data_IF_210795021065
#
_entry.id   IF_210795021065
#
_cell.length_a   1.000
_cell.length_b   1.000
_cell.length_c   1.000
_cell.angle_alpha   90.00
_cell.angle_beta   90.00
_cell.angle_gamma   90.00
#
_symmetry.space_group_name_H-M   'P 1'
#
loop_
_entity.id
_entity.type
_entity.pdbx_description
1 polymer ?
#
# COMPACT_ATOMS: atom_id res chain seq x y z
N UNK A 1 5.64 8.60 21.31
CA UNK A 1 5.42 7.04 21.24
C UNK A 1 4.28 6.79 22.57
N UNK A 2 3.60 5.67 22.47
CA UNK A 2 2.91 4.96 23.02
C UNK A 2 3.37 3.89 23.64
N UNK A 3 3.65 3.20 24.40
CA UNK A 3 3.92 1.98 24.76
C UNK A 3 2.71 1.44 24.96
N UNK A 4 2.00 0.24 24.36
CA UNK A 4 1.12 -0.05 24.43
C UNK A 4 1.08 -1.27 25.36
N UNK A 5 2.00 -1.31 26.13
CA UNK A 5 1.38 -2.75 27.07
C UNK A 5 1.48 -1.31 28.36
N UNK A 6 2.66 -0.42 28.68
CA UNK A 6 1.94 0.38 30.15
C UNK A 6 1.41 1.35 30.12
N UNK A 7 0.73 1.97 28.48
CA UNK A 7 0.07 2.87 28.36
C UNK A 7 0.53 4.25 28.39
N UNK A 8 1.72 4.36 28.55
CA UNK A 8 2.37 5.82 28.64
C UNK A 8 2.71 6.35 27.62
N UNK A 9 3.00 7.65 27.53
CA UNK A 9 3.71 8.51 26.42
C UNK A 9 4.68 8.85 26.75
N UNK A 10 5.99 8.75 25.66
CA UNK A 10 7.26 8.50 25.91
C UNK A 10 7.84 10.10 24.84
N UNK A 11 8.59 10.17 25.17
CA UNK A 11 8.97 11.68 24.06
C UNK A 11 10.40 10.87 23.69
N UNK A 12 10.74 10.58 22.29
CA UNK A 12 11.86 10.43 22.10
C UNK A 12 12.93 11.70 21.18
N UNK A 13 13.86 12.30 21.66
CA UNK A 13 14.95 13.13 20.72
C UNK A 13 16.19 12.25 20.45
N UNK A 14 16.33 12.43 19.34
CA UNK A 14 17.68 11.90 18.41
C UNK A 14 17.91 13.16 17.34
N UNK A 15 19.82 13.21 17.04
CA UNK A 15 19.95 13.74 16.54
C UNK A 15 19.80 13.64 14.71
N UNK A 16 18.88 12.28 14.51
CA UNK A 16 18.86 12.30 13.06
C UNK A 16 17.27 10.81 13.73
N UNK A 17 16.76 10.86 12.48
CA UNK A 17 15.51 9.89 12.77
C UNK A 17 14.84 9.38 11.25
N UNK A 18 14.62 7.84 11.73
CA UNK A 18 14.61 7.24 9.85
C UNK A 18 13.59 6.66 10.22
N UNK A 19 12.40 6.41 9.21
CA UNK A 19 11.24 5.71 9.00
C UNK A 19 11.71 5.30 8.01
N UNK A 20 11.36 3.04 8.45
CA UNK A 20 10.99 2.25 8.00
C UNK A 20 9.87 1.49 8.28
N UNK A 21 8.56 1.64 8.19
CA UNK A 21 7.70 1.43 9.07
C UNK A 21 6.69 0.52 8.18
N UNK A 22 7.01 0.41 6.88
CA UNK A 22 6.31 -0.40 5.81
C UNK A 22 5.25 0.79 4.91
N UNK A 23 4.75 -0.35 3.95
CA UNK A 23 3.73 0.36 3.29
C UNK A 23 2.20 0.44 4.35
N UNK A 24 0.91 1.07 3.22
CA UNK A 24 -0.17 1.02 4.00
C UNK A 24 -1.38 0.10 3.50
N UNK A 25 -0.84 -1.09 3.43
CA UNK A 25 -1.64 -1.95 2.39
C UNK A 25 -3.32 -2.06 3.38
N UNK A 26 -3.24 -2.34 4.63
CA UNK A 26 -4.08 -2.44 5.44
C UNK A 26 -5.42 -1.26 5.53
N UNK A 27 -4.78 -0.55 4.62
CA UNK A 27 -6.31 0.82 3.86
C UNK A 27 -7.30 -0.11 2.85
N UNK A 28 -6.53 -1.49 2.38
CA UNK A 28 -7.45 -2.15 1.32
C UNK A 28 -8.36 -3.33 2.66
N UNK A 29 -9.30 -3.74 1.81
CA UNK A 29 -9.66 -5.21 2.34
C UNK A 29 -8.84 -6.65 1.70
N UNK A 30 -9.10 -6.14 0.96
CA UNK A 30 -8.12 -7.14 -0.13
C UNK A 30 -6.01 -7.44 0.14
N UNK A 31 -5.74 -7.65 0.80
CA UNK A 31 -4.34 -6.86 1.38
C UNK A 31 -3.45 -8.22 1.35
N UNK A 32 -2.45 -8.68 0.85
CA UNK A 32 -1.32 -9.25 1.34
C UNK A 32 -0.50 -8.94 2.47
N UNK A 33 -0.38 -7.93 2.80
CA UNK A 33 0.20 -7.46 4.10
C UNK A 33 -0.42 -7.39 5.53
N UNK A 34 0.75 -7.95 6.23
CA UNK A 34 0.46 -8.08 7.69
C UNK A 34 -0.58 -6.92 8.66
N UNK A 35 -1.70 -6.91 9.35
CA UNK A 35 -1.93 -6.00 10.01
C UNK A 35 -1.66 -5.43 10.89
N UNK A 36 -0.44 -4.88 10.70
CA UNK A 36 0.42 -3.51 11.52
C UNK A 36 0.48 -2.64 9.94
N UNK A 37 0.67 -2.71 9.09
CA UNK A 37 0.97 -2.06 7.43
C UNK A 37 -0.65 -0.94 7.67
N UNK A 38 -0.47 -0.07 8.44
CA UNK A 38 -1.91 0.32 8.60
C UNK A 38 -1.64 1.92 7.52
N UNK A 39 -0.68 2.40 7.59
CA UNK A 39 -0.23 3.63 6.84
C UNK A 39 0.01 4.61 7.89
N UNK A 40 0.30 4.69 9.17
CA UNK A 40 0.46 5.70 10.27
C UNK A 40 2.32 6.00 9.71
N UNK A 41 3.04 5.15 10.04
CA UNK A 41 3.76 5.37 9.60
C UNK A 41 4.33 6.26 8.65
N UNK A 42 3.28 6.97 7.46
CA UNK A 42 3.34 7.55 6.24
C UNK A 42 2.50 9.21 6.90
N UNK A 43 1.61 8.69 7.71
CA UNK A 43 0.53 9.67 7.97
C UNK A 43 1.33 10.51 9.21
N UNK A 44 2.12 10.53 10.07
CA UNK A 44 2.87 11.09 10.86
C UNK A 44 3.70 12.07 10.49
N UNK A 45 4.81 11.86 9.45
CA UNK A 45 5.35 12.73 8.29
C UNK A 45 4.55 13.78 7.74
N UNK A 46 3.56 13.35 7.24
CA UNK A 46 2.40 13.97 6.26
C UNK A 46 2.06 15.04 7.13
N UNK A 47 1.20 14.48 8.34
CA UNK A 47 1.04 15.60 8.96
C UNK A 47 2.16 16.97 9.83
N UNK A 48 3.43 16.72 9.49
CA UNK A 48 4.14 17.27 10.19
C UNK A 48 5.03 18.96 8.78
N UNK A 49 4.07 17.90 7.40
CA UNK A 49 4.21 18.99 6.56
C UNK A 49 5.27 17.92 5.29
N UNK A 50 5.62 16.95 5.22
CA UNK A 50 6.48 16.16 4.36
C UNK A 50 5.73 15.40 3.38
N UNK A 51 5.62 15.87 2.01
CA UNK A 51 4.46 15.07 1.27
C UNK A 51 4.56 13.80 1.24
N UNK A 52 3.77 12.89 1.00
CA UNK A 52 3.37 12.33 0.40
C UNK A 52 3.72 12.08 -1.39
N UNK A 53 4.87 11.51 -1.80
CA UNK A 53 5.23 11.14 -2.96
C UNK A 53 4.67 10.04 -3.84
N UNK A 54 3.91 10.14 -4.95
CA UNK A 54 3.44 9.24 -6.07
C UNK A 54 2.70 8.39 -5.22
N UNK A 55 1.94 8.97 -4.46
CA UNK A 55 1.10 8.05 -3.18
C UNK A 55 -0.06 6.63 -4.08
N UNK A 56 -0.60 7.48 -5.16
CA UNK A 56 -1.53 6.46 -6.01
C UNK A 56 -0.96 5.56 -6.72
N UNK A 57 0.17 5.14 -7.12
CA UNK A 57 0.56 4.23 -7.16
C UNK A 57 1.22 2.95 -6.20
N UNK A 58 -0.20 2.39 -6.04
CA UNK A 58 -0.46 1.00 -5.53
C UNK A 58 -0.54 -0.07 -6.11
N UNK A 59 0.70 -1.07 -5.92
CA UNK A 59 0.93 -2.34 -6.66
C UNK A 59 -0.56 -3.66 -6.16
N UNK A 60 -1.01 -4.34 -6.93
CA UNK A 60 -1.85 -5.60 -6.95
C UNK A 60 -1.27 -6.74 -7.13
N UNK A 61 -1.20 -7.85 -6.11
CA UNK A 61 -0.71 -9.11 -6.77
C UNK A 61 -1.81 -9.66 -7.45
N UNK A 62 -1.79 -10.71 -8.40
CA UNK A 62 -2.69 -11.20 -9.36
C UNK A 62 -3.40 -12.28 -8.79
N UNK A 63 -2.48 -13.19 -7.85
CA UNK A 63 -2.77 -14.46 -6.80
C UNK A 63 -2.54 -14.27 -5.39
N UNK A 64 -3.60 -13.82 -5.00
CA UNK A 64 -3.82 -14.13 -3.58
C UNK A 64 -5.18 -15.02 -3.52
N UNK A 65 -4.57 -16.21 -1.86
CA UNK A 65 -5.76 -16.80 -2.01
C UNK A 65 -7.37 -16.42 -1.47
N UNK A 66 -8.26 -16.71 -1.50
CA UNK A 66 -9.78 -16.12 -1.82
C UNK A 66 -10.08 -16.50 0.00
N UNK A 67 -10.65 -15.93 0.18
CA UNK A 67 -10.86 -15.34 1.76
C UNK A 67 -9.96 -14.96 2.55
N UNK A 68 -8.59 -15.03 2.43
CA UNK A 68 -7.60 -15.24 3.66
C UNK A 68 -6.44 -14.55 3.22
N UNK A 69 -6.81 -13.53 1.66
CA UNK A 69 -5.44 -12.96 1.02
C UNK A 69 -4.03 -13.27 1.42
N UNK A 70 -4.04 -14.42 1.69
CA UNK A 70 -2.85 -14.74 1.93
C UNK A 70 -1.81 -14.76 0.58
N UNK A 71 -0.76 -14.75 -0.01
CA UNK A 71 0.01 -14.45 -1.20
C UNK A 71 0.77 -15.90 -1.55
N UNK A 72 0.00 -16.14 -3.03
CA UNK A 72 0.78 -17.46 -3.52
C UNK A 72 1.55 -16.96 -4.70
N UNK A 73 2.54 -17.78 -4.06
CA UNK A 73 3.89 -16.61 -5.01
C UNK A 73 3.86 -17.01 -6.42
N UNK A 74 4.57 -15.96 -7.23
CA UNK A 74 4.81 -15.86 -8.16
C UNK A 74 5.47 -17.02 -8.83
N UNK A 75 6.24 -17.54 -7.85
CA UNK A 75 6.74 -18.70 -8.45
C UNK A 75 5.82 -19.80 -8.97
N UNK A 76 4.69 -20.05 -8.21
CA UNK A 76 3.61 -20.82 -8.82
C UNK A 76 3.55 -20.71 -10.52
N UNK A 77 3.22 -18.78 -10.52
CA UNK A 77 3.37 -19.17 -12.35
C UNK A 77 4.74 -19.72 -13.19
N UNK A 78 5.45 -18.82 -12.40
CA UNK A 78 7.27 -18.88 -13.16
C UNK A 78 6.87 -21.01 -13.49
N UNK A 79 6.91 -21.83 -12.37
CA UNK A 79 7.29 -22.71 -12.40
C UNK A 79 6.22 -23.31 -13.50
N UNK A 80 4.96 -22.67 -14.45
CA UNK A 80 3.96 -23.43 -15.12
C UNK A 80 2.38 -23.50 -14.96
N UNK A 81 2.22 -22.51 -13.93
CA UNK A 81 1.07 -22.61 -13.13
C UNK A 81 0.06 -21.73 -14.16
N UNK A 82 -1.10 -22.75 -14.02
CA UNK A 82 -2.19 -21.93 -15.21
C UNK A 82 -3.34 -21.39 -14.60
N UNK A 83 -3.65 -19.62 -15.25
CA UNK A 83 -4.84 -19.22 -14.93
C UNK A 83 -5.96 -19.70 -15.56
N UNK A 84 -7.42 -19.87 -14.90
CA UNK A 84 -8.00 -20.74 -15.29
C UNK A 84 -9.84 -20.23 -14.63
N UNK A 85 -10.51 -19.72 -16.01
CA UNK A 85 -11.78 -19.28 -15.60
C UNK A 85 -12.63 -20.47 -15.26
N UNK A 86 -14.01 -19.78 -15.13
CA UNK A 86 -15.06 -20.72 -14.16
C UNK A 86 -15.83 -22.01 -15.57
N UNK A 87 -14.78 -21.48 -16.84
CA UNK A 87 -15.34 -22.77 -18.27
C UNK A 87 -14.36 -23.43 -18.22
N UNK A 88 -13.62 -23.38 -17.49
CA UNK A 88 -12.22 -24.21 -17.16
C UNK A 88 -10.80 -23.76 -18.53
N UNK A 89 -11.40 -23.03 -19.13
CA UNK A 89 -10.57 -22.12 -20.10
C UNK A 89 -9.25 -21.67 -19.54
N UNK A 90 -7.89 -21.71 -20.44
CA UNK A 90 -7.15 -20.96 -19.81
C UNK A 90 -7.14 -18.79 -20.52
N UNK A 91 -8.03 -18.82 -20.20
CA UNK A 91 -8.10 -17.01 -20.43
C UNK A 91 -7.41 -16.30 -21.14
N UNK A 92 -5.92 -16.18 -20.62
CA UNK A 92 -5.10 -15.27 -20.68
C UNK A 92 -4.76 -14.74 -21.98
N UNK A 93 -5.04 -16.12 -22.97
CA UNK A 93 -4.76 -15.95 -24.02
C UNK A 93 -5.90 -14.91 -25.43
N UNK A 94 -6.81 -15.05 -24.61
CA UNK A 94 -7.82 -13.62 -25.09
C UNK A 94 -7.77 -12.35 -25.06
N UNK A 95 -6.40 -11.77 -24.52
CA UNK A 95 -6.34 -10.47 -23.98
C UNK A 95 -4.84 -10.16 -24.70
N UNK A 96 -4.87 -9.25 -25.98
CA UNK A 96 -3.59 -9.01 -26.33
C UNK A 96 -2.44 -8.54 -25.37
N UNK A 97 -2.63 -8.13 -24.96
CA UNK A 97 -1.58 -7.38 -23.50
C UNK A 97 -1.33 -8.28 -22.66
N UNK A 98 -1.72 -9.92 -22.80
CA UNK A 98 -1.10 -10.90 -22.12
C UNK A 98 -1.27 -12.03 -22.98
N UNK A 99 -1.25 -12.18 -24.39
CA UNK A 99 -1.21 -13.34 -25.36
C UNK A 99 -0.21 -13.93 -25.62
N UNK A 100 0.84 -12.97 -25.32
CA UNK A 100 1.91 -13.20 -26.18
C UNK A 100 2.80 -14.11 -24.62
N UNK A 101 2.97 -13.43 -23.50
CA UNK A 101 3.71 -13.68 -22.50
C UNK A 101 2.80 -15.00 -21.06
N UNK A 102 1.39 -14.61 -21.50
CA UNK A 102 0.86 -15.43 -20.55
C UNK A 102 0.87 -15.28 -18.47
N UNK A 103 1.13 -16.47 -18.33
CA UNK A 103 1.19 -16.13 -16.88
C UNK A 103 2.72 -15.93 -16.13
N UNK A 104 3.44 -15.32 -17.41
CA UNK A 104 5.05 -14.61 -16.66
C UNK A 104 4.77 -13.10 -17.32
N UNK A 105 3.18 -12.83 -17.70
CA UNK A 105 3.16 -11.48 -17.88
C UNK A 105 3.58 -10.88 -16.75
N UNK A 106 3.47 -9.05 -16.68
CA UNK A 106 3.90 -8.19 -15.82
C UNK A 106 2.53 -8.15 -14.62
N UNK A 107 2.56 -8.06 -13.14
CA UNK A 107 1.50 -8.38 -12.61
C UNK A 107 0.46 -7.15 -12.86
N UNK A 108 0.68 -6.46 -13.16
CA UNK A 108 -0.15 -4.98 -13.05
C UNK A 108 -0.99 -5.48 -14.39
N UNK A 109 -0.35 -6.35 -15.54
CA UNK A 109 -1.32 -6.64 -16.61
C UNK A 109 -2.02 -8.03 -16.25
N UNK A 110 -1.57 -8.96 -15.70
CA UNK A 110 -2.38 -10.21 -14.77
C UNK A 110 -3.24 -9.42 -13.82
N UNK A 111 -3.20 -8.77 -13.13
CA UNK A 111 -3.89 -8.41 -12.17
C UNK A 111 -5.39 -7.52 -12.95
N UNK A 112 -4.96 -6.83 -14.08
CA UNK A 112 -6.60 -5.89 -15.11
C UNK A 112 -7.05 -7.46 -15.56
N UNK A 113 -6.29 -8.20 -16.34
CA UNK A 113 -6.99 -9.35 -17.00
C UNK A 113 -7.73 -10.46 -16.33
N UNK A 114 -7.30 -10.92 -14.76
CA UNK A 114 -8.30 -11.72 -14.22
C UNK A 114 -9.34 -10.54 -13.85
N UNK A 115 -9.37 -9.52 -13.72
CA UNK A 115 -10.33 -8.59 -12.88
C UNK A 115 -11.10 -8.35 -14.50
N UNK A 116 -10.78 -8.00 -15.44
CA UNK A 116 -11.54 -8.69 -16.82
C UNK A 116 -12.40 -9.71 -17.48
N UNK A 117 -11.63 -10.76 -17.01
CA UNK A 117 -12.22 -12.07 -17.06
C UNK A 117 -13.39 -12.04 -15.84
N UNK A 118 -13.27 -11.50 -14.82
CA UNK A 118 -14.45 -11.45 -14.04
C UNK A 118 -15.19 -10.91 -13.91
N UNK A 119 -15.14 -9.62 -14.79
CA UNK A 119 -16.41 -9.02 -15.43
C UNK A 119 -17.26 -9.15 -16.69
N UNK A 120 -16.44 -9.85 -17.27
CA UNK A 120 -17.26 -10.57 -18.32
C UNK A 120 -17.67 -12.06 -18.32
N UNK A 121 -18.20 -12.28 -17.02
CA UNK A 121 -18.32 -13.31 -16.43
C UNK A 121 -17.60 -14.78 -16.54
N UNK A 122 -16.05 -14.55 -16.56
CA UNK A 122 -15.35 -15.71 -16.38
C UNK A 122 -15.00 -16.22 -15.19
N UNK A 123 -15.59 -15.23 -14.05
CA UNK A 123 -15.60 -15.63 -12.52
C UNK A 123 -16.40 -16.79 -11.83
N UNK A 124 -15.70 -17.45 -11.12
CA UNK A 124 -16.34 -18.30 -9.80
C UNK A 124 -16.85 -17.23 -8.90
N UNK A 125 -18.24 -17.19 -8.50
CA UNK A 125 -19.16 -16.37 -8.03
C UNK A 125 -18.96 -14.63 -8.16
N UNK A 126 -18.40 -14.62 -9.43
CA UNK A 126 -18.29 -13.21 -9.99
C UNK A 126 -17.23 -12.82 -9.15
N UNK A 127 -16.56 -13.64 -8.55
CA UNK A 127 -15.28 -13.09 -7.48
C UNK A 127 -13.79 -13.18 -8.05
N UNK A 128 -13.64 -14.90 -8.20
CA UNK A 128 -12.50 -14.95 -8.43
C UNK A 128 -12.25 -15.96 -9.82
N UNK A 129 -11.13 -16.41 -9.70
CA UNK A 129 -10.66 -17.59 -11.04
C UNK A 129 -9.33 -18.18 -10.33
N UNK A 130 -8.83 -19.76 -10.66
CA UNK A 130 -8.40 -20.57 -10.36
C UNK A 130 -6.80 -20.46 -11.02
N UNK A 131 -6.01 -20.80 -10.23
CA UNK A 131 -4.48 -20.72 -10.51
C UNK A 131 -4.26 -22.79 -10.71
N UNK A 132 -3.95 -23.30 -11.73
CA UNK A 132 -3.58 -24.66 -11.98
C UNK A 132 -2.37 -25.29 -12.19
N UNK A 133 -1.89 -25.91 -11.00
CA UNK A 133 -0.82 -26.58 -10.44
C UNK A 133 -1.02 -28.20 -10.50
N UNK A 134 -1.93 -29.06 -11.20
CA UNK A 134 -1.63 -30.36 -10.60
C UNK A 134 -0.86 -30.69 -12.05
N UNK A 135 -0.69 -30.22 -13.26
CA UNK A 135 -0.26 -30.67 -14.28
C UNK A 135 1.53 -30.60 -13.80
N UNK A 136 1.34 -29.74 -12.80
CA UNK A 136 3.53 -30.49 -12.18
C UNK A 136 3.84 -30.98 -11.70
N UNK A 137 2.41 -31.74 -10.83
CA UNK A 137 2.88 -33.44 -10.77
C UNK A 137 3.24 -33.14 -9.23
N UNK A 138 3.25 -33.95 -8.07
CA UNK A 138 3.51 -34.10 -6.46
C UNK A 138 4.77 -33.91 -6.13
N UNK A 139 5.56 -34.82 -6.88
CA UNK A 139 7.14 -34.51 -6.67
C UNK A 139 7.69 -33.07 -6.81
N UNK A 140 7.26 -32.21 -7.99
CA UNK A 140 7.41 -31.36 -8.55
C UNK A 140 7.02 -30.01 -7.74
N UNK A 141 5.96 -29.85 -6.83
CA UNK A 141 5.30 -29.19 -5.95
C UNK A 141 6.18 -29.59 -4.64
N UNK A 142 6.33 -30.60 -4.37
CA UNK A 142 6.82 -30.40 -3.29
C UNK A 142 8.85 -30.64 -3.00
N UNK A 143 8.72 -30.12 -4.14
CA UNK A 143 10.13 -29.74 -4.40
C UNK A 143 10.71 -28.55 -4.60
N UNK A 144 9.69 -27.64 -5.72
CA UNK A 144 9.73 -26.08 -5.41
C UNK A 144 8.69 -25.47 -4.99
N UNK A 145 7.98 -25.89 -4.35
CA UNK A 145 6.45 -25.09 -3.71
C UNK A 145 6.18 -25.78 -2.93
N UNK A 146 6.49 -26.49 -1.79
CA UNK A 146 6.56 -26.95 -0.64
C UNK A 146 5.71 -25.98 0.27
N UNK A 147 6.06 -24.87 0.66
CA UNK A 147 5.08 -23.38 1.60
C UNK A 147 4.09 -23.56 0.91
N UNK A 148 3.95 -23.25 -0.55
CA UNK A 148 2.98 -22.97 -1.09
C UNK A 148 1.72 -24.11 -0.56
N UNK A 149 2.40 -25.45 -0.81
CA UNK A 149 1.75 -26.74 -0.70
C UNK A 149 0.84 -26.44 0.46
N UNK A 150 1.73 -26.34 1.86
CA UNK A 150 1.17 -25.80 3.26
C UNK A 150 0.29 -25.05 3.29
N UNK A 151 0.21 -23.50 2.64
CA UNK A 151 -0.70 -22.90 2.62
C UNK A 151 -1.54 -23.37 2.30
N UNK A 152 -1.86 -23.94 1.46
CA UNK A 152 -3.18 -24.81 0.84
C UNK A 152 -3.94 -24.92 1.55
N UNK A 153 -3.07 -26.17 1.83
CA UNK A 153 -3.67 -27.35 2.84
C UNK A 153 -4.32 -26.52 4.12
N UNK A 154 -3.29 -26.11 4.64
CA UNK A 154 -3.94 -25.46 6.20
C UNK A 154 -4.66 -24.17 6.24
N UNK A 155 -4.71 -23.08 4.78
CA UNK A 155 -5.52 -22.10 4.99
C UNK A 155 -7.08 -22.03 3.79
N UNK A 156 -6.90 -23.13 3.10
CA UNK A 156 -7.79 -23.33 1.76
C UNK A 156 -8.23 -25.11 2.15
N UNK A 157 -7.94 -25.84 2.82
CA UNK A 157 -8.30 -27.10 3.23
C UNK A 157 -8.01 -27.81 1.61
N UNK A 158 -7.18 -27.22 0.84
CA UNK A 158 -7.25 -28.05 -0.25
C UNK A 158 -5.44 -28.58 -0.93
N UNK A 159 -5.25 -29.50 -2.10
CA UNK A 159 -3.93 -29.47 -1.82
C UNK A 159 -3.82 -29.48 -3.86
N UNK A 160 -3.24 -28.46 -3.80
CA UNK A 160 -2.38 -27.98 -5.47
C UNK A 160 -1.96 -29.04 -6.30
N UNK A 161 -1.61 -29.99 -5.30
CA UNK A 161 -1.48 -31.49 -6.11
C UNK A 161 -2.76 -31.90 -6.87
N UNK A 162 -3.62 -31.93 -6.34
CA UNK A 162 -5.04 -32.39 -7.01
C UNK A 162 -6.18 -31.29 -7.12
N UNK A 163 -6.29 -30.18 -6.62
CA UNK A 163 -7.01 -29.93 -6.50
C UNK A 163 -6.73 -27.79 -6.90
N UNK A 164 -7.53 -27.27 -7.43
CA UNK A 164 -7.20 -25.91 -8.36
C UNK A 164 -7.39 -24.95 -6.87
N UNK A 165 -6.51 -24.23 -7.33
CA UNK A 165 -6.46 -22.64 -6.20
C UNK A 165 -6.79 -21.87 -6.08
N UNK A 166 -8.11 -21.58 -5.45
CA UNK A 166 -8.99 -20.20 -5.60
C UNK A 166 -8.49 -18.95 -4.95
N UNK A 167 -7.78 -17.84 -6.65
CA UNK A 167 -7.45 -16.97 -6.18
C UNK A 167 -7.68 -15.51 -6.72
N UNK A 168 -8.10 -14.51 -6.50
CA UNK A 168 -8.31 -13.38 -6.68
C UNK A 168 -6.75 -11.92 -6.61
N UNK A 169 -6.57 -10.97 -7.33
CA UNK A 169 -6.08 -9.48 -7.05
C UNK A 169 -6.47 -9.30 -5.60
N UNK A 170 -5.11 -8.77 -5.24
CA UNK A 170 -5.52 -7.82 -3.51
C UNK A 170 -4.04 -6.99 -3.55
N UNK A 171 -4.59 -5.97 -3.17
CA UNK A 171 -2.87 -5.37 -2.88
C UNK A 171 -1.61 -5.96 -2.34
N UNK A 172 -0.75 -5.61 -2.52
CA UNK A 172 0.06 -6.11 -2.14
C UNK A 172 1.89 -5.02 -1.85
N UNK A 173 1.71 -3.80 -2.51
CA UNK A 173 2.92 -3.03 -2.56
C UNK A 173 2.46 -1.70 -2.67
N UNK A 174 2.85 -0.86 -1.81
CA UNK A 174 2.94 0.46 -1.88
C UNK A 174 4.19 1.27 -2.77
N UNK A 175 4.41 1.72 -3.67
CA UNK A 175 5.49 2.47 -4.25
C UNK A 175 5.51 3.66 -4.27
N UNK A 176 4.28 4.55 -3.68
CA UNK A 176 4.57 5.47 -3.64
C UNK A 176 4.70 5.89 -2.15
N UNK A 177 4.78 6.77 -1.00
CA UNK A 177 5.35 7.02 0.51
C UNK A 177 5.85 8.13 0.88
N UNK A 178 6.62 7.83 1.40
CA UNK A 178 7.44 9.68 2.42
C UNK A 178 8.58 9.79 1.66
N UNK A 179 8.27 11.38 0.80
CA UNK A 179 9.35 11.81 0.09
C UNK A 179 10.45 12.23 0.18
N UNK A 180 11.45 11.38 -0.41
CA UNK A 180 12.89 11.29 -0.42
C UNK A 180 14.11 11.32 -1.63
N UNK A 181 14.83 11.80 -1.16
CA UNK A 181 15.88 12.00 -2.48
C UNK A 181 16.63 10.43 -2.15
N UNK A 182 17.52 10.09 -3.27
CA UNK A 182 18.52 9.27 -3.59
C UNK A 182 19.27 8.70 -1.98
N UNK A 183 19.41 9.93 -1.65
CA UNK A 183 20.21 9.71 0.22
C UNK A 183 19.13 9.64 1.47
N UNK A 184 18.39 9.03 0.85
CA UNK A 184 16.76 8.77 1.75
C UNK A 184 16.52 10.17 2.70
N UNK A 185 17.31 11.33 1.96
CA UNK A 185 16.55 12.56 3.05
C UNK A 185 15.27 13.04 2.85
N UNK A 186 14.89 13.46 3.49
CA UNK A 186 13.42 14.38 3.39
C UNK A 186 13.53 15.75 3.73
N UNK A 187 12.50 16.43 2.73
CA UNK A 187 12.98 17.83 2.99
C UNK A 187 13.12 18.50 4.62
N UNK A 188 13.00 17.71 5.32
CA UNK A 188 13.09 18.02 6.89
C UNK A 188 14.57 17.47 7.36
N UNK A 189 15.60 18.37 7.60
CA UNK A 189 16.91 17.92 7.77
C UNK A 189 16.92 17.28 8.96
N UNK A 190 17.72 16.25 8.92
CA UNK A 190 17.87 14.86 10.18
C UNK A 190 16.80 13.96 9.42
N UNK A 191 15.65 14.12 9.04
CA UNK A 191 15.11 13.15 8.99
C UNK A 191 15.01 12.62 7.63
N UNK A 192 14.89 11.02 7.49
CA UNK A 192 15.33 10.19 6.64
C UNK A 192 14.07 8.93 6.33
N UNK A 193 13.62 8.33 5.28
CA UNK A 193 13.18 7.36 4.75
C UNK A 193 13.39 6.17 4.11
N UNK A 194 13.26 5.20 4.51
CA UNK A 194 13.49 4.13 3.50
C UNK A 194 12.74 3.22 3.81
N UNK A 195 12.95 1.85 2.49
CA UNK A 195 12.19 0.84 2.33
C UNK A 195 11.05 0.96 2.30
N UNK A 196 9.50 0.62 1.71
CA UNK A 196 8.26 0.44 1.66
C UNK A 196 7.74 1.99 2.45
N UNK A 197 8.17 2.24 2.97
CA UNK A 197 7.87 3.58 3.85
C UNK A 197 8.08 5.03 2.95
N UNK A 198 9.10 4.64 2.44
CA UNK A 198 9.68 5.36 1.61
C UNK A 198 9.38 5.96 0.01
N UNK A 199 9.49 7.16 -0.70
CA UNK A 199 9.24 6.60 -2.43
C UNK A 199 10.47 7.22 -2.33
N UNK A 200 11.50 6.52 -2.80
CA UNK A 200 13.06 7.38 -3.35
C UNK A 200 12.87 7.17 -5.29
N UNK A 201 11.78 6.72 -5.48
CA UNK A 201 11.33 6.59 -6.79
C UNK A 201 12.24 5.74 -7.56
N UNK A 202 12.64 4.50 -7.50
CA UNK A 202 13.30 3.54 -7.45
C UNK A 202 12.50 2.90 -8.38
N UNK A 203 11.24 2.56 -7.80
CA UNK A 203 9.55 1.93 -8.05
C UNK A 203 8.84 2.37 -9.32
N UNK A 204 9.10 3.51 -9.33
CA UNK A 204 8.22 4.04 -10.06
C UNK A 204 6.41 3.80 -10.01
N UNK A 205 5.90 3.79 -10.82
CA UNK A 205 4.71 3.56 -11.44
C UNK A 205 4.19 1.90 -10.88
N UNK A 206 5.66 1.04 -11.21
CA UNK A 206 5.26 -0.02 -11.02
C UNK A 206 6.80 -0.97 -10.72
N UNK A 207 6.72 -1.76 -9.18
CA UNK A 207 7.74 -2.00 -8.43
C UNK A 207 7.81 -3.82 -9.16
N UNK A 208 9.10 -3.61 -9.72
CA UNK A 208 9.82 -5.50 -10.41
C UNK A 208 9.46 -6.27 -8.59
N UNK A 209 9.05 -7.84 -9.42
CA UNK A 209 9.34 -8.51 -8.43
C UNK A 209 10.31 -8.83 -7.99
N UNK A 210 10.62 -9.05 -6.78
CA UNK A 210 12.09 -8.93 -6.14
C UNK A 210 13.03 -7.84 -5.62
N UNK A 211 12.75 -6.81 -6.32
CA UNK A 211 13.35 -5.77 -5.71
C UNK A 211 12.91 -5.33 -4.58
N UNK A 212 11.75 -5.29 -3.72
CA UNK A 212 11.41 -4.57 -2.62
C UNK A 212 12.10 -5.15 -1.16
N UNK A 213 12.77 -6.49 -1.37
CA UNK A 213 13.93 -6.75 0.13
C UNK A 213 15.26 -6.23 -0.64
N UNK A 214 15.59 -5.76 -1.76
CA UNK A 214 16.70 -5.56 -2.31
C UNK A 214 16.38 -3.35 -1.84
N UNK A 215 15.49 -3.29 -1.89
CA UNK A 215 15.32 -1.58 -1.62
C UNK A 215 15.29 -1.71 -0.44
N UNK A 216 14.80 -2.55 0.20
CA UNK A 216 14.61 -2.59 2.23
C UNK A 216 16.69 -2.48 2.12
N UNK A 217 17.36 -3.33 1.94
CA UNK A 217 18.50 -3.59 2.29
C UNK A 217 19.43 -2.15 1.65
N UNK A 218 18.94 -1.64 0.53
CA UNK A 218 20.06 -0.98 0.16
C UNK A 218 19.83 0.47 0.75
N UNK A 219 18.70 0.81 0.72
CA UNK A 219 18.28 2.48 1.12
C UNK A 219 18.34 2.10 2.50
N UNK A 220 18.21 1.17 3.38
CA UNK A 220 18.60 0.84 4.38
C UNK A 220 20.04 1.00 5.08
N UNK A 221 20.96 0.73 4.22
CA UNK A 221 22.20 1.23 4.42
C UNK A 221 22.44 2.68 4.48
N UNK A 222 21.90 3.18 3.01
CA UNK A 222 22.22 4.76 2.46
C UNK A 222 21.48 5.63 3.57
N UNK A 223 20.58 5.11 3.96
CA UNK A 223 19.34 6.31 5.26
C UNK A 223 20.35 6.22 6.32
N UNK A 224 21.24 4.85 7.07
CA UNK A 224 21.90 4.34 8.13
C UNK A 224 23.26 5.76 8.38
N UNK A 225 24.18 5.16 6.81
CA UNK A 225 24.91 5.85 6.75
C UNK A 225 24.88 7.03 7.04
N UNK A 226 23.71 7.97 5.79
CA UNK A 226 23.93 9.48 5.83
C UNK A 226 23.59 10.25 6.94
N UNK A 227 22.43 9.37 8.21
CA UNK A 227 22.09 9.50 9.27
C UNK A 227 23.13 9.65 10.56
N UNK A 228 24.18 8.36 10.59
CA UNK A 228 25.35 8.76 10.78
C UNK A 228 26.24 9.46 10.56
N UNK A 229 26.73 10.37 9.28
CA UNK A 229 27.54 11.45 8.82
C UNK A 229 26.82 12.57 9.58
N UNK A 230 25.33 12.85 9.18
CA UNK A 230 24.63 14.16 9.43
C UNK A 230 24.83 14.46 11.17
N UNK A 231 24.69 13.05 11.78
CA UNK A 231 24.84 13.32 13.29
C UNK A 231 26.64 13.68 14.07
N UNK A 232 27.34 13.35 13.51
CA UNK A 232 29.29 13.57 13.10
C UNK A 232 28.75 15.20 12.59
N UNK A 233 28.39 15.91 12.46
CA UNK A 233 28.15 17.46 11.79
C UNK A 233 27.00 17.97 12.68
N UNK A 234 26.57 17.73 13.62
CA UNK A 234 25.49 18.14 14.40
C UNK A 234 26.23 18.68 15.47
N UNK A 235 26.27 20.27 15.68
CA UNK A 235 26.67 20.68 17.07
C UNK A 235 25.76 20.47 18.24
N UNK A 236 25.09 19.55 18.22
CA UNK A 236 24.78 19.07 19.48
C UNK A 236 23.50 20.06 20.27
N UNK A 237 22.45 20.71 19.65
CA UNK A 237 21.74 21.54 20.32
C UNK A 237 20.50 20.59 20.88
N UNK A 238 20.05 20.56 21.61
CA UNK A 238 18.81 19.95 22.46
C UNK A 238 17.83 21.60 22.96
N UNK A 239 16.49 21.00 22.16
CA UNK A 239 15.55 21.40 22.30
C UNK A 239 14.48 21.17 23.15
N UNK A 240 14.75 21.42 24.46
CA UNK A 240 13.66 20.91 25.39
C UNK A 240 12.01 21.15 25.48
N UNK A 241 11.62 22.43 24.94
CA UNK A 241 10.74 23.23 24.56
C UNK A 241 9.90 22.46 23.76
N UNK A 242 10.33 21.94 22.68
CA UNK A 242 10.21 21.54 21.42
C UNK A 242 9.74 20.13 21.75
N UNK A 243 10.72 19.37 22.29
CA UNK A 243 10.06 17.84 22.93
C UNK A 243 8.57 18.12 23.85
N UNK A 244 8.75 19.09 24.48
CA UNK A 244 7.60 19.13 25.40
C UNK A 244 6.01 19.46 24.92
N UNK A 245 6.06 20.19 23.84
CA UNK A 245 5.08 21.01 23.11
C UNK A 245 4.63 19.44 22.41
N UNK A 246 5.53 19.18 22.00
CA UNK A 246 5.36 17.79 21.14
C UNK A 246 4.44 16.73 21.71
N UNK A 247 4.74 16.13 23.24
CA UNK A 247 4.13 15.54 23.79
C UNK A 247 2.66 15.77 24.51
N UNK A 248 2.60 17.73 24.75
CA UNK A 248 1.59 17.70 25.05
C UNK A 248 0.57 17.62 24.30
N UNK A 249 1.16 18.02 23.06
CA UNK A 249 -0.24 17.85 21.24
C UNK A 249 -0.80 16.42 21.44
N UNK A 250 0.29 15.31 21.58
CA UNK A 250 0.43 13.87 21.52
C UNK A 250 -1.05 13.69 22.85
N UNK A 251 -0.55 14.20 23.72
CA UNK A 251 -1.67 13.83 25.13
C UNK A 251 -2.94 14.39 24.99
N UNK A 252 -3.43 15.35 24.34
CA UNK A 252 -4.36 16.62 23.75
C UNK A 252 -5.37 15.56 23.24
N UNK A 253 -4.40 15.37 22.28
CA UNK A 253 -5.29 14.28 21.01
C UNK A 253 -5.69 12.65 21.71
N UNK A 254 -5.15 12.02 22.72
CA UNK A 254 -5.37 11.00 23.47
C UNK A 254 -6.32 11.15 24.26
N UNK A 255 -6.33 12.40 25.20
CA UNK A 255 -7.14 12.63 26.22
C UNK A 255 -8.91 12.92 25.35
N UNK A 256 -8.92 13.82 23.81
CA UNK A 256 -9.76 13.65 23.29
C UNK A 256 -10.60 12.28 22.90
N UNK A 257 -9.74 11.73 22.83
CA UNK A 257 -10.11 10.20 22.63
C UNK A 257 -11.37 9.59 23.38
N UNK A 258 -10.51 9.80 25.01
CA UNK A 258 -10.91 8.93 25.75
C UNK A 258 -12.46 10.44 26.62
N UNK A 259 -12.27 11.48 26.11
CA UNK A 259 -13.75 12.09 26.61
C UNK A 259 -14.39 11.92 25.07
N UNK A 260 -14.36 11.68 24.37
CA UNK A 260 -14.84 11.33 23.22
C UNK A 260 -16.79 10.63 23.58
N UNK A 261 -17.81 10.95 23.45
CA UNK A 261 -19.40 10.80 23.83
C UNK A 261 -20.25 9.80 22.61
N UNK A 262 -19.23 10.14 21.31
CA UNK A 262 -19.86 9.84 20.15
C UNK A 262 -20.31 8.41 20.20
N UNK A 263 -20.90 7.67 18.94
CA UNK A 263 -21.56 6.30 18.39
C UNK A 263 -20.69 5.76 17.24
N UNK A 264 -19.89 6.67 16.76
CA UNK A 264 -19.06 5.79 15.94
C UNK A 264 -17.94 4.67 16.85
N UNK A 265 -17.42 3.52 15.88
CA UNK A 265 -16.57 2.81 16.32
C UNK A 265 -15.48 2.77 15.21
N UNK A 266 -14.37 2.12 15.68
CA UNK A 266 -13.24 1.73 14.75
C UNK A 266 -13.67 0.68 14.04
N UNK A 267 -14.27 -0.33 14.18
CA UNK A 267 -14.72 -1.28 13.24
C UNK A 267 -15.43 -1.24 11.97
N UNK A 268 -16.73 -0.47 11.87
CA UNK A 268 -17.56 0.62 11.47
C UNK A 268 -16.36 0.58 10.51
N UNK A 269 -16.04 1.82 11.05
CA UNK A 269 -15.23 3.12 9.99
C UNK A 269 -14.10 2.64 9.01
N UNK A 270 -13.36 1.23 10.05
CA UNK A 270 -12.13 0.70 9.03
C UNK A 270 -12.50 -0.23 7.88
N UNK A 271 -13.90 -1.04 8.34
CA UNK A 271 -14.55 -1.54 7.77
C UNK A 271 -15.18 -1.22 6.24
N UNK A 272 -15.64 -0.02 6.60
CA UNK A 272 -15.99 1.27 5.34
C UNK A 272 -14.85 1.74 4.38
N UNK A 273 -14.18 2.25 5.27
CA UNK A 273 -12.83 2.59 4.50
C UNK A 273 -12.23 1.29 3.22
N UNK A 274 -12.10 0.04 3.98
CA UNK A 274 -11.57 -1.32 3.28
C UNK A 274 -12.80 -1.39 1.79
N UNK A 275 -13.81 -1.29 2.39
CA UNK A 275 -14.93 -1.49 1.31
C UNK A 275 -14.31 -0.27 0.09
N UNK A 276 -14.44 0.59 0.63
CA UNK A 276 -14.72 1.91 -0.43
C UNK A 276 -13.01 2.32 -1.10
N UNK A 277 -11.86 1.80 -0.77
CA UNK A 277 -10.53 1.31 -1.13
C UNK A 277 -10.73 0.50 -2.21
N UNK A 278 -11.46 -0.57 -2.19
CA UNK A 278 -11.40 -1.83 -3.05
C UNK A 278 -11.88 -1.52 -4.19
N UNK A 279 -13.31 -1.70 -3.56
CA UNK A 279 -14.22 -0.93 -4.61
C UNK A 279 -14.13 0.27 -5.43
N UNK A 280 -13.37 1.67 -5.16
CA UNK A 280 -13.32 2.69 -6.11
C UNK A 280 -11.92 3.11 -6.50
N UNK A 281 -10.71 2.35 -5.43
CA UNK A 281 -9.54 2.81 -5.69
C UNK A 281 -8.49 1.39 -6.11
N UNK A 282 -9.35 0.77 -6.75
CA UNK A 282 -8.46 -0.91 -6.84
C UNK A 282 -7.45 -0.58 -8.33
N UNK A 283 -7.71 -1.10 -9.10
CA UNK A 283 -6.71 -2.04 -10.41
C UNK A 283 -7.48 -1.35 -11.23
N UNK A 284 -8.82 -1.01 -11.61
CA UNK A 284 -9.28 0.13 -12.42
C UNK A 284 -10.14 1.25 -11.74
N UNK A 285 -9.60 2.40 -12.30
CA UNK A 285 -10.11 3.46 -11.65
C UNK A 285 -10.99 4.44 -12.67
N UNK A 286 -11.47 5.29 -12.34
CA UNK A 286 -12.26 6.69 -13.00
C UNK A 286 -12.72 7.59 -12.74
N UNK A 287 -12.75 8.74 -12.89
CA UNK A 287 -13.44 10.25 -12.17
C UNK A 287 -14.53 9.90 -11.56
N UNK A 288 -15.42 9.30 -12.21
CA UNK A 288 -16.62 9.67 -11.30
C UNK A 288 -16.91 8.71 -9.71
N UNK A 289 -16.13 7.15 -9.88
CA UNK A 289 -15.62 6.27 -8.76
C UNK A 289 -14.73 7.14 -7.74
N UNK A 290 -13.35 7.76 -8.01
CA UNK A 290 -12.31 8.26 -7.89
C UNK A 290 -13.04 9.58 -6.61
N UNK A 291 -13.74 10.36 -7.45
CA UNK A 291 -14.82 11.20 -6.78
C UNK A 291 -16.01 11.08 -5.81
N UNK A 292 -16.23 9.96 -6.04
CA UNK A 292 -17.02 9.09 -5.03
C UNK A 292 -16.28 8.80 -3.66
N UNK A 293 -15.58 7.99 -3.85
CA UNK A 293 -14.29 7.49 -2.84
C UNK A 293 -13.68 8.67 -2.01
N UNK A 294 -13.71 9.65 -2.39
CA UNK A 294 -13.42 10.89 -2.00
C UNK A 294 -14.11 11.62 -1.06
N UNK A 295 -15.50 11.54 -1.00
CA UNK A 295 -16.25 12.42 -0.93
C UNK A 295 -16.72 11.37 0.43
N UNK A 296 -16.91 9.71 0.19
CA UNK A 296 -17.05 8.37 1.60
C UNK A 296 -15.97 8.59 2.34
N UNK A 297 -14.83 8.90 2.09
CA UNK A 297 -13.41 9.07 2.84
C UNK A 297 -13.38 10.41 3.50
N UNK A 298 -14.08 11.47 3.12
CA UNK A 298 -13.95 12.45 3.92
C UNK A 298 -15.32 12.34 5.14
N UNK A 299 -16.05 11.62 4.26
CA UNK A 299 -17.71 11.24 5.31
C UNK A 299 -16.91 10.14 6.59
N UNK A 300 -15.94 9.53 6.65
CA UNK A 300 -15.37 8.58 7.61
C UNK A 300 -14.60 9.31 8.12
N UNK A 301 -13.60 10.76 7.71
CA UNK A 301 -12.84 11.44 8.94
C UNK A 301 -13.92 11.96 9.56
N UNK A 302 -15.33 12.75 8.86
CA UNK A 302 -16.08 13.33 10.25
C UNK A 302 -16.99 12.57 10.96
N UNK A 303 -16.80 10.73 10.67
CA UNK A 303 -17.19 9.99 11.66
C UNK A 303 -16.27 10.05 12.64
N UNK A 304 -15.11 9.87 12.41
CA UNK A 304 -14.31 9.62 13.17
C UNK A 304 -14.16 10.66 14.14
N UNK A 305 -14.31 11.78 13.90
CA UNK A 305 -14.57 12.91 14.97
C UNK A 305 -15.44 12.41 15.88
N UNK A 306 -16.32 11.51 15.55
CA UNK A 306 -17.17 11.47 16.64
C UNK A 306 -17.15 9.61 17.21
N UNK A 307 -15.66 9.09 17.31
CA UNK A 307 -15.77 7.83 17.44
C UNK A 307 -15.39 7.96 19.05
N UNK A 308 -15.90 6.73 19.69
CA UNK A 308 -15.56 6.28 20.61
C UNK A 308 -15.01 4.78 20.76
N UNK A 309 -14.27 5.28 22.30
CA UNK A 309 -13.44 4.11 22.48
C UNK A 309 -14.43 2.77 22.55
N UNK A 310 -14.30 1.30 22.85
CA UNK A 310 -14.43 0.54 23.43
C UNK A 310 -14.04 0.01 24.71
N UNK A 311 -12.44 0.23 24.93
CA UNK A 311 -12.02 0.36 26.53
C UNK A 311 -11.29 1.97 26.55
N UNK A 312 -11.36 1.98 28.20
CA UNK A 312 -10.79 3.40 28.40
C UNK A 312 -9.71 3.28 29.64
N UNK A 313 -9.13 1.96 29.48
CA UNK A 313 -8.35 1.39 30.40
C UNK A 313 -6.89 2.07 29.53
N UNK A 314 -5.51 2.41 30.75
CA UNK A 314 -4.45 2.67 29.78
C UNK A 314 -3.80 1.74 29.52
N UNK A 315 -3.90 0.43 29.99
CA UNK A 315 -2.56 -0.32 30.05
C UNK A 315 -3.29 -1.20 29.08
N UNK A 316 -2.74 -2.09 27.68
CA UNK A 316 -2.73 -2.86 26.98
C UNK A 316 -4.35 -2.36 26.21
N UNK A 317 -3.97 -1.06 26.00
CA UNK A 317 -5.20 -0.22 25.09
C UNK A 317 -5.05 -0.66 23.55
N UNK A 318 -5.77 -1.30 22.94
CA UNK A 318 -5.29 -1.97 21.81
C UNK A 318 -6.69 -1.16 21.22
N UNK A 319 -7.69 -0.91 21.66
CA UNK A 319 -9.08 0.26 21.08
C UNK A 319 -8.36 1.66 20.89
N UNK A 320 -7.35 2.17 22.07
CA UNK A 320 -6.91 3.23 21.40
C UNK A 320 -5.58 3.23 20.63
N UNK A 321 -4.66 2.34 20.45
CA UNK A 321 -4.05 2.21 19.94
C UNK A 321 -4.67 1.94 17.78
N UNK A 322 -5.40 1.29 17.51
CA UNK A 322 -6.05 0.90 16.48
C UNK A 322 -6.89 2.23 16.05
N UNK A 323 -7.64 2.74 16.85
CA UNK A 323 -8.27 4.44 16.54
C UNK A 323 -7.20 5.52 16.42
N UNK A 324 -5.34 5.42 17.18
CA UNK A 324 -4.62 6.01 16.56
C UNK A 324 -4.36 6.06 15.27
N UNK A 325 -4.20 4.62 14.90
CA UNK A 325 -3.69 4.13 13.15
C UNK A 325 -4.94 4.36 12.08
N UNK A 326 -5.93 4.51 12.98
CA UNK A 326 -7.04 4.67 11.77
C UNK A 326 -7.11 5.82 11.61
N UNK A 327 -6.99 6.94 12.12
CA UNK A 327 -6.41 8.56 11.49
C UNK A 327 -5.42 8.57 10.58
N UNK A 328 -4.40 7.78 10.63
CA UNK A 328 -3.26 7.71 9.67
C UNK A 328 -3.98 7.23 8.57
N UNK A 329 -4.69 5.86 8.80
CA UNK A 329 -5.16 5.00 7.22
C UNK A 329 -6.42 6.01 6.75
N UNK A 330 -6.75 6.93 7.43
CA UNK A 330 -8.30 7.76 6.77
C UNK A 330 -7.52 9.10 5.89
N UNK A 331 -6.08 9.40 6.26
CA UNK A 331 -5.77 10.48 5.86
C UNK A 331 -4.80 10.02 4.77
N UNK A 332 -4.00 9.21 5.13
CA UNK A 332 -3.08 8.37 3.69
C UNK A 332 -4.31 8.17 2.45
N UNK A 333 -5.47 7.40 2.96
CA UNK A 333 -6.10 7.27 1.81
C UNK A 333 -6.93 7.98 1.24
N UNK A 334 -6.89 9.66 1.62
CA UNK A 334 -7.67 10.47 1.06
C UNK A 334 -6.48 11.07 0.36
N UNK A 335 -5.08 10.63 0.82
CA UNK A 335 -4.02 11.15 0.03
C UNK A 335 -4.05 10.27 -1.49
N UNK A 336 -4.47 9.20 -0.92
CA UNK A 336 -4.10 8.44 -2.63
C UNK A 336 -5.05 8.48 -3.39
N UNK A 337 -6.49 9.01 -3.37
CA UNK A 337 -7.34 9.19 -4.19
C UNK A 337 -7.35 10.53 -4.65
N UNK A 338 -7.21 11.43 -3.75
CA UNK A 338 -6.63 12.40 -4.52
C UNK A 338 -5.53 12.61 -5.37
N UNK A 339 -4.75 11.62 -5.45
CA UNK A 339 -3.37 11.70 -6.55
C UNK A 339 -4.00 10.86 -7.40
N UNK A 340 -4.58 9.80 -6.61
CA UNK A 340 -5.24 9.25 -8.35
C UNK A 340 -6.34 9.66 -9.21
N UNK A 341 -7.35 10.66 -8.63
CA UNK A 341 -8.45 11.37 -9.02
C UNK A 341 -7.38 12.12 -10.08
N UNK A 342 -6.71 13.28 -9.79
CA UNK A 342 -5.97 14.00 -10.19
C UNK A 342 -5.16 13.68 -11.28
N UNK A 343 -4.16 12.66 -10.99
CA UNK A 343 -4.04 11.70 -12.70
C UNK A 343 -4.36 11.00 -13.09
N UNK A 344 -4.64 12.33 -14.39
CA UNK A 344 -5.49 11.91 -15.76
C UNK A 344 -4.69 11.23 -16.90
N UNK A 345 -4.05 9.76 -16.75
CA UNK A 345 -3.03 8.86 -17.43
C UNK A 345 -2.75 7.53 -16.86
N UNK A 346 -3.07 6.54 -17.90
CA UNK A 346 -2.70 5.32 -17.33
C UNK A 346 -1.04 4.86 -17.29
N UNK A 347 -0.39 4.90 -16.33
CA UNK A 347 1.30 4.32 -16.05
C UNK A 347 1.08 3.15 -14.74
N UNK A 348 1.65 2.38 -15.31
CA UNK A 348 2.32 0.85 -14.66
C UNK A 348 0.75 0.15 -13.68
N UNK A 349 0.96 0.54 -12.50
CA UNK A 349 -0.57 -0.03 -11.54
C UNK A 349 -1.57 1.13 -11.63
N UNK A 350 -1.35 2.33 -12.10
CA UNK A 350 -2.36 3.15 -12.17
C UNK A 350 -3.16 3.25 -13.11
N UNK A 351 -4.32 2.66 -13.58
CA UNK A 351 -4.95 2.64 -14.87
C UNK A 351 -6.45 2.85 -14.77
N UNK A 352 -6.41 4.39 -15.23
CA UNK A 352 -7.59 4.84 -15.32
C UNK A 352 -8.63 4.54 -16.75
N UNK A 353 -9.67 4.06 -16.50
CA UNK A 353 -10.45 3.88 -17.59
C UNK A 353 -10.73 4.84 -18.64
N UNK A 354 -10.79 6.16 -18.32
CA UNK A 354 -10.99 6.84 -18.93
C UNK A 354 -9.71 8.14 -19.15
N UNK A 355 -8.91 7.41 -18.61
CA UNK A 355 -7.48 8.34 -19.84
C UNK A 355 -6.74 6.62 -19.76
N UNK A 356 -6.52 5.69 -20.57
CA UNK A 356 -6.16 4.54 -20.71
C UNK A 356 -4.49 4.28 -21.28
N UNK A 357 -4.27 5.81 -22.08
CA UNK A 357 -2.89 5.84 -22.73
C UNK A 357 -2.01 6.68 -21.08
N UNK A 358 -0.93 6.09 -21.39
CA UNK A 358 0.18 6.81 -20.71
C UNK A 358 0.45 7.83 -21.36
N UNK A 359 1.16 9.52 -20.24
CA UNK A 359 0.76 10.69 -21.25
C UNK A 359 2.50 10.69 -20.57
N UNK A 360 3.36 10.80 -21.47
CA UNK A 360 4.48 11.42 -21.16
C UNK A 360 4.42 13.22 -21.52
N UNK A 361 3.86 13.77 -21.83
CA UNK A 361 4.10 15.42 -22.19
C UNK A 361 3.14 15.95 -21.11
N UNK A 362 2.33 15.61 -20.61
CA UNK A 362 1.53 16.34 -19.29
C UNK A 362 1.75 15.49 -17.89
N UNK A 363 2.46 13.97 -17.88
CA UNK A 363 2.35 13.45 -17.11
C UNK A 363 3.73 12.66 -16.45
N UNK A 364 4.75 13.21 -17.48
CA UNK A 364 5.79 12.74 -17.09
C UNK A 364 6.61 13.60 -15.53
N UNK A 365 6.00 13.54 -14.20
CA UNK A 365 6.02 14.19 -12.81
C UNK A 365 5.66 13.52 -11.86
N UNK A 366 6.21 13.38 -10.76
CA UNK A 366 5.81 12.81 -9.72
C UNK A 366 4.91 13.62 -9.04
N UNK A 367 3.87 13.00 -8.25
CA UNK A 367 2.76 13.44 -7.29
C UNK A 367 2.94 14.17 -6.01
N UNK A 368 3.15 15.09 -5.55
CA UNK A 368 3.43 15.36 -4.67
C UNK A 368 2.29 15.54 -3.88
N UNK A 369 1.54 15.03 -2.60
CA UNK A 369 0.67 15.20 -1.54
C UNK A 369 1.33 15.94 -0.54
N UNK A 370 0.62 17.23 -0.30
CA UNK A 370 0.72 17.82 1.18
C UNK A 370 -0.51 17.56 2.18
N UNK A 371 -0.21 17.50 3.15
CA UNK A 371 -1.29 17.77 4.49
C UNK A 371 -2.16 19.20 4.30
N UNK A 372 -3.49 19.10 4.69
CA UNK A 372 -3.81 20.99 4.83
C UNK A 372 -5.16 20.30 5.27
N UNK A 373 -5.32 21.25 6.09
CA UNK A 373 -7.36 21.16 7.11
C UNK A 373 -7.84 21.58 6.34
N UNK A 374 -8.07 22.09 5.08
CA UNK A 374 -8.99 21.31 4.17
C UNK A 374 -8.92 20.41 2.53
N UNK A 375 -8.38 19.56 3.10
CA UNK A 375 -8.07 18.39 2.55
C UNK A 375 -6.67 18.16 1.50
N UNK A 376 -6.22 17.16 0.92
CA UNK A 376 -5.14 16.99 0.60
C UNK A 376 -4.49 18.22 -0.59
N UNK A 377 -3.66 18.73 -0.41
CA UNK A 377 -3.02 19.92 -1.10
C UNK A 377 -2.05 19.36 -2.53
N UNK A 378 -2.19 19.42 -3.38
CA UNK A 378 -1.54 18.54 -4.63
C UNK A 378 -0.49 19.63 -4.77
N UNK A 379 0.46 19.07 -4.97
CA UNK A 379 2.12 19.74 -6.03
C UNK A 379 2.87 18.39 -7.20
N UNK A 380 3.65 19.02 -7.86
CA UNK A 380 4.14 18.37 -8.55
C UNK A 380 5.65 18.52 -8.74
N UNK A 381 6.42 17.14 -9.31
CA UNK A 381 8.28 18.11 -9.29
C UNK A 381 8.19 16.67 -10.70
N UNK A 382 9.56 17.21 -11.56
CA UNK A 382 9.41 16.41 -12.75
C UNK A 382 9.93 15.30 -11.97
N UNK A 383 10.04 14.48 -13.24
CA UNK A 383 11.07 12.75 -12.98
C UNK A 383 12.51 13.48 -13.45
N UNK A 384 13.89 13.05 -12.67
CA UNK A 384 14.52 12.87 -13.63
C UNK A 384 15.35 11.70 -14.82
N UNK A 385 15.18 12.62 -16.18
CA UNK A 385 15.42 11.41 -17.26
C UNK A 385 16.61 11.84 -17.67
N UNK A 386 17.71 11.97 -16.97
CA UNK A 386 19.03 12.39 -16.94
C UNK A 386 19.94 10.97 -17.90
N UNK A 387 19.51 10.16 -17.31
CA UNK A 387 20.12 8.51 -17.30
C UNK A 387 19.72 7.89 -18.77
N UNK A 388 18.05 8.17 -18.35
CA UNK A 388 17.10 7.22 -19.89
C UNK A 388 16.52 8.02 -20.32
N UNK A 389 16.25 8.13 -21.74
CA UNK A 389 15.29 8.71 -22.26
C UNK A 389 13.61 7.58 -22.24
N UNK A 390 12.63 8.55 -22.08
CA UNK A 390 11.29 7.67 -21.41
C UNK A 390 10.86 6.93 -23.01
N UNK A 391 10.59 5.41 -22.96
CA UNK A 391 10.29 4.77 -24.07
C UNK A 391 8.79 3.95 -23.92
N UNK A 392 8.32 3.73 -24.71
CA UNK A 392 7.08 2.66 -24.30
C UNK A 392 7.65 1.63 -23.92
N UNK A 393 7.28 1.43 -22.88
CA UNK A 393 7.24 -0.24 -22.21
C UNK A 393 7.26 -1.21 -23.18
N UNK A 394 8.07 -2.12 -23.46
CA UNK A 394 7.72 -3.57 -24.31
C UNK A 394 7.56 -4.50 -23.02
N UNK A 395 6.59 -5.57 -22.78
CA UNK A 395 6.44 -6.28 -21.93
C UNK A 395 7.01 -8.09 -22.86
#
# INVERSE_FOLDING_TARGET
ALDIVSGRLEAFQAGAVIFATGGAGRIYEKSTNALINTGMGMAVPYWAGVPLKDIEFIQFHPTTLVGKNILITEGCRGEGGLLLNNKGERFLAKYDDSKKDMEIAPRDILSRNIIREIMSGGGFDNNYVHLDLRHLGEEKINQRLPGIRDICMEFAGIDPATDLIPIQPGQHYTMGGIDCNVECETIVKGFYAAGEAACVSVHGANRLGGNSLLDTIVFGAIAGSNAAKYIQCLGGKRGENVLNDALKRAEHRIEALYKSDGNETYVIIKASLNKVMDSKVGIFREASALKEALNEVKALQNKYKRIKLNYTGKRANLSLGWTLELKGSLDVAEAIVAGALAREESRGSHFRTDFPKRDDTGWLKHTLVYFAPEGARLDYKPVNISSFEPKERKY
#
